data_IF_273195101773
#
_entry.id   IF_273195101773
#
_cell.length_a   1.000
_cell.length_b   1.000
_cell.length_c   1.000
_cell.angle_alpha   90.00
_cell.angle_beta   90.00
_cell.angle_gamma   90.00
#
_symmetry.space_group_name_H-M   'P 1'
#
loop_
_entity.id
_entity.type
_entity.pdbx_description
1 polymer ?
#
# COMPACT_ATOMS: atom_id res chain seq x y z
N UNK A 1 1.46 2.19 9.12
CA UNK A 1 1.37 1.82 7.81
C UNK A 1 2.41 1.49 6.56
N UNK A 2 2.57 0.14 6.54
CA UNK A 2 3.66 -0.28 5.71
C UNK A 2 3.11 -0.66 3.95
N UNK A 3 3.90 0.36 3.73
CA UNK A 3 3.18 0.11 1.96
C UNK A 3 4.01 -0.42 0.87
N UNK A 4 4.30 -1.22 0.04
CA UNK A 4 4.52 -1.92 -1.04
C UNK A 4 4.38 -1.41 -2.21
N UNK A 5 4.93 -0.67 -2.62
CA UNK A 5 4.48 -0.33 -4.58
C UNK A 5 5.56 -0.95 -5.78
N UNK A 6 4.65 -1.97 -6.35
CA UNK A 6 5.52 -2.63 -7.42
C UNK A 6 5.11 -1.73 -8.54
N UNK A 7 6.28 -1.08 -9.17
CA UNK A 7 6.18 0.45 -10.39
C UNK A 7 6.63 -0.45 -11.36
N UNK A 8 5.58 -0.83 -12.45
CA UNK A 8 5.59 -1.49 -13.73
C UNK A 8 6.20 -0.25 -14.58
N UNK A 9 5.63 1.16 -14.29
CA UNK A 9 5.66 1.72 -15.37
C UNK A 9 5.96 3.20 -14.70
N UNK A 10 5.62 4.36 -15.60
CA UNK A 10 6.10 5.64 -14.98
C UNK A 10 5.17 5.99 -13.72
N UNK A 11 5.51 7.05 -13.39
CA UNK A 11 4.83 7.43 -11.66
C UNK A 11 2.94 7.40 -12.20
N UNK A 12 2.68 6.87 -11.45
CA UNK A 12 0.84 6.84 -10.83
C UNK A 12 1.01 7.24 -10.01
N UNK A 13 -0.06 8.43 -9.78
CA UNK A 13 -0.83 9.13 -8.29
C UNK A 13 -0.80 7.74 -7.39
N UNK A 14 -0.51 7.70 -5.92
CA UNK A 14 -0.49 6.95 -4.87
C UNK A 14 -1.00 8.02 -3.63
N UNK A 15 -1.73 7.41 -3.33
CA UNK A 15 -2.06 7.94 -1.70
C UNK A 15 -1.38 7.10 -0.44
N UNK A 16 -0.31 7.73 -0.03
CA UNK A 16 0.50 7.12 0.78
C UNK A 16 1.22 7.78 1.75
N UNK A 17 -0.16 8.99 2.06
CA UNK A 17 0.58 10.28 3.03
C UNK A 17 1.24 9.57 4.35
N UNK A 18 1.33 9.95 4.88
CA UNK A 18 2.51 9.29 6.26
C UNK A 18 2.33 7.40 6.59
N UNK A 19 2.89 7.28 4.95
CA UNK A 19 3.61 5.91 5.17
C UNK A 19 4.53 5.85 5.39
N UNK A 20 5.02 4.45 5.81
CA UNK A 20 5.98 3.48 5.24
C UNK A 20 6.51 2.83 3.50
N UNK A 21 6.77 3.07 3.09
CA UNK A 21 6.78 3.39 1.51
C UNK A 21 8.04 2.45 1.20
N UNK A 22 8.22 0.87 0.51
CA UNK A 22 8.79 0.60 -0.40
C UNK A 22 8.88 0.26 -1.96
N UNK A 23 9.09 1.06 -2.77
CA UNK A 23 9.25 0.89 -3.89
C UNK A 23 9.95 0.06 -4.58
N UNK A 24 9.30 -1.15 -5.33
CA UNK A 24 10.14 -1.92 -6.17
C UNK A 24 9.90 -1.46 -7.19
N UNK A 25 10.79 -1.36 -8.32
CA UNK A 25 10.93 -1.07 -9.88
C UNK A 25 11.26 -2.67 -10.46
N UNK A 26 10.54 -3.53 -11.25
CA UNK A 26 11.02 -4.50 -11.78
C UNK A 26 12.29 -4.19 -13.10
N UNK A 27 13.10 -5.02 -13.43
CA UNK A 27 14.00 -4.54 -14.55
C UNK A 27 13.70 -5.36 -15.37
N UNK A 28 12.22 -5.16 -15.65
CA UNK A 28 11.70 -5.42 -17.27
C UNK A 28 12.29 -5.19 -18.66
N UNK A 29 12.87 -6.68 -19.33
CA UNK A 29 14.00 -6.40 -20.02
C UNK A 29 12.47 -6.22 -21.30
N UNK A 30 12.77 -5.44 -22.24
CA UNK A 30 11.74 -5.60 -23.27
C UNK A 30 12.48 -6.82 -24.50
N UNK A 31 11.13 -7.27 -25.19
CA UNK A 31 11.59 -8.69 -25.68
C UNK A 31 12.44 -8.73 -26.98
N UNK A 32 12.98 -7.94 -27.04
CA UNK A 32 14.06 -7.06 -28.19
C UNK A 32 15.40 -7.05 -27.50
N UNK A 33 15.50 -6.33 -26.56
CA UNK A 33 16.86 -6.58 -25.10
C UNK A 33 17.01 -7.50 -24.94
N UNK A 34 16.21 -8.45 -24.73
CA UNK A 34 16.33 -10.17 -24.13
C UNK A 34 17.55 -10.72 -25.07
N UNK A 35 17.19 -10.47 -26.42
CA UNK A 35 18.63 -11.20 -27.67
C UNK A 35 19.66 -10.15 -27.30
N UNK A 36 19.70 -9.54 -26.63
CA UNK A 36 21.27 -8.75 -26.84
C UNK A 36 21.83 -8.83 -25.63
N UNK A 37 21.20 -9.67 -24.52
CA UNK A 37 21.93 -9.82 -23.26
C UNK A 37 22.10 -8.11 -22.65
N UNK A 38 21.40 -7.34 -22.69
CA UNK A 38 21.40 -5.85 -21.90
C UNK A 38 20.88 -5.68 -20.14
N UNK A 39 21.49 -6.89 -19.63
CA UNK A 39 20.61 -6.92 -18.30
C UNK A 39 21.27 -5.84 -17.90
N UNK A 40 22.41 -4.91 -18.00
CA UNK A 40 22.88 -3.52 -17.16
C UNK A 40 21.69 -2.74 -17.64
N UNK A 41 21.80 -2.24 -18.71
CA UNK A 41 20.46 -1.44 -19.70
C UNK A 41 19.44 -1.81 -19.08
N UNK A 42 18.75 -2.60 -18.82
CA UNK A 42 17.88 -2.96 -18.25
C UNK A 42 17.28 -2.26 -16.53
N UNK A 43 18.22 -2.43 -15.62
CA UNK A 43 19.05 -2.60 -14.07
C UNK A 43 19.36 -0.65 -14.21
N UNK A 44 20.10 -0.38 -15.05
CA UNK A 44 19.81 1.31 -15.14
C UNK A 44 18.78 2.15 -15.55
N UNK A 45 17.82 1.61 -16.30
CA UNK A 45 16.43 2.07 -16.58
C UNK A 45 15.27 2.10 -15.59
N UNK A 46 15.86 1.04 -14.77
CA UNK A 46 14.74 0.49 -14.01
C UNK A 46 14.96 1.52 -12.26
N UNK A 47 16.86 1.30 -12.39
CA UNK A 47 17.30 2.22 -11.05
C UNK A 47 16.50 4.06 -11.79
N UNK A 48 17.11 4.50 -12.46
CA UNK A 48 16.10 5.51 -13.11
C UNK A 48 14.72 5.88 -12.68
N UNK A 49 14.17 4.84 -13.24
CA UNK A 49 12.53 4.82 -12.32
C UNK A 49 12.24 4.90 -11.22
N UNK A 50 13.26 4.14 -10.52
CA UNK A 50 12.99 4.31 -8.68
C UNK A 50 13.36 5.80 -8.23
N UNK A 51 14.72 5.79 -8.72
CA UNK A 51 14.96 7.84 -8.49
C UNK A 51 13.70 8.70 -8.20
N UNK A 52 12.77 8.53 -9.41
CA UNK A 52 12.01 9.15 -10.09
C UNK A 52 10.63 8.84 -9.10
N UNK A 53 10.69 7.77 -8.93
CA UNK A 53 9.32 7.67 -7.77
C UNK A 53 9.59 7.95 -6.48
N UNK A 54 10.54 7.61 -6.20
CA UNK A 54 11.16 8.23 -4.36
C UNK A 54 10.65 9.03 -4.59
N UNK A 55 11.25 10.28 -5.56
CA UNK A 55 11.08 11.92 -5.49
C UNK A 55 9.86 12.30 -5.19
N UNK A 56 8.72 11.58 -6.30
CA UNK A 56 7.33 12.22 -6.58
C UNK A 56 7.17 11.43 -4.61
N UNK A 57 6.89 10.83 -4.63
CA UNK A 57 6.37 10.11 -3.12
C UNK A 57 6.93 10.96 -2.00
N UNK A 58 8.18 11.13 -1.84
CA UNK A 58 8.74 11.98 -1.02
C UNK A 58 8.07 13.38 -0.96
N UNK A 59 7.67 13.63 -1.32
CA UNK A 59 6.73 15.29 -2.00
C UNK A 59 5.43 14.89 -0.95
N UNK A 60 5.43 14.17 -0.95
CA UNK A 60 3.83 13.13 -0.37
C UNK A 60 3.61 13.29 1.14
N UNK A 61 5.10 13.42 2.14
CA UNK A 61 5.55 13.64 3.30
C UNK A 61 5.56 12.01 3.73
N UNK A 62 5.46 10.77 2.84
CA UNK A 62 5.72 9.76 2.86
C UNK A 62 7.63 9.18 3.40
N UNK A 63 7.48 8.26 4.07
CA UNK A 63 8.94 7.65 3.96
C UNK A 63 9.56 7.06 3.10
N UNK A 64 10.25 6.72 2.16
CA UNK A 64 10.80 6.21 0.90
C UNK A 64 11.91 5.92 0.45
N UNK A 65 11.74 4.08 0.34
CA UNK A 65 12.70 3.71 0.09
C UNK A 65 12.26 2.88 -1.48
N UNK A 66 13.15 2.97 -1.81
CA UNK A 66 13.16 2.26 -3.62
C UNK A 66 14.44 1.36 -3.79
N UNK A 67 14.20 0.51 -4.30
CA UNK A 67 14.65 -0.94 -5.14
C UNK A 67 14.68 -1.16 -6.52
N UNK A 68 15.60 -1.70 -6.63
CA UNK A 68 15.48 -2.08 -8.46
C UNK A 68 15.01 -3.59 -8.22
N UNK A 69 14.09 -4.49 -8.38
CA UNK A 69 13.64 -5.79 -7.93
C UNK A 69 13.71 -6.59 -9.29
N UNK A 70 13.52 -8.21 -9.24
CA UNK A 70 13.51 -9.40 -10.47
C UNK A 70 12.54 -8.72 -11.55
N UNK A 71 12.50 -9.34 -12.63
CA UNK A 71 12.17 -8.82 -13.87
C UNK A 71 10.53 -9.39 -13.70
N UNK A 72 9.96 -10.61 -12.90
CA UNK A 72 8.99 -11.14 -12.43
C UNK A 72 8.59 -10.05 -11.44
N UNK A 73 7.45 -9.34 -11.88
CA UNK A 73 6.60 -8.85 -10.67
C UNK A 73 6.14 -9.78 -9.59
N UNK A 74 5.77 -10.35 -9.75
CA UNK A 74 5.55 -11.70 -8.73
C UNK A 74 7.05 -11.82 -7.40
N UNK A 75 7.99 -12.16 -8.58
CA UNK A 75 8.92 -12.89 -7.67
C UNK A 75 9.50 -11.58 -6.80
N UNK A 76 9.62 -10.51 -7.62
CA UNK A 76 10.29 -9.20 -6.62
C UNK A 76 9.34 -8.63 -5.56
N UNK A 77 8.10 -8.99 -5.46
CA UNK A 77 6.95 -8.96 -4.54
C UNK A 77 7.63 -9.87 -3.56
N UNK A 78 7.95 -11.42 -3.71
CA UNK A 78 8.54 -12.41 -2.98
C UNK A 78 9.87 -12.16 -2.23
N UNK A 79 10.58 -11.18 -2.62
CA UNK A 79 11.95 -11.02 -2.55
C UNK A 79 11.84 -9.74 -1.59
N UNK A 80 10.65 -8.91 -1.76
CA UNK A 80 10.70 -7.36 -1.08
C UNK A 80 10.64 -7.98 0.38
N UNK A 81 9.18 -8.65 0.79
CA UNK A 81 8.24 -9.09 2.01
C UNK A 81 9.45 -9.37 3.12
N UNK A 82 10.18 -10.29 2.79
CA UNK A 82 11.11 -10.82 4.14
C UNK A 82 12.00 -9.89 4.61
N UNK A 83 11.87 -8.77 3.85
CA UNK A 83 12.76 -7.38 4.53
C UNK A 83 11.88 -6.27 4.92
N UNK A 84 10.89 -5.94 4.27
CA UNK A 84 9.84 -5.06 4.59
C UNK A 84 8.67 -5.61 4.76
N UNK A 85 7.80 -5.61 6.41
CA UNK A 85 6.57 -6.60 6.47
C UNK A 85 5.48 -4.95 6.35
N UNK A 86 5.36 -5.53 4.67
CA UNK A 86 4.10 -4.67 3.96
C UNK A 86 2.69 -5.35 4.72
N UNK A 87 1.74 -4.27 4.98
CA UNK A 87 0.58 -4.12 5.54
C UNK A 87 -0.37 -4.49 4.20
N UNK A 88 -0.07 -3.54 3.14
CA UNK A 88 -0.77 -3.90 1.67
C UNK A 88 0.35 -3.43 0.54
N UNK A 89 -0.37 -4.31 -0.92
CA UNK A 89 0.38 -3.98 -1.83
C UNK A 89 0.14 -3.49 -2.83
N UNK A 90 0.64 -2.39 -3.16
CA UNK A 90 0.10 -1.68 -4.72
C UNK A 90 0.97 -2.00 -5.84
N UNK A 91 0.10 -2.02 -6.91
CA UNK A 91 0.41 -2.56 -8.23
C UNK A 91 0.16 -1.14 -8.83
N UNK A 92 1.36 -0.58 -9.52
CA UNK A 92 1.29 0.56 -10.40
C UNK A 92 1.86 -0.12 -12.15
N UNK A 93 0.43 -0.58 -12.67
CA UNK A 93 0.52 -1.01 -13.79
C UNK A 93 1.58 -0.21 -15.17
N UNK A 94 2.27 -0.86 -16.03
CA UNK A 94 1.74 0.06 -17.04
C UNK A 94 0.45 0.92 -17.97
N UNK A 95 0.45 1.76 -18.22
CA UNK A 95 0.24 2.43 -19.30
C UNK A 95 -0.10 2.06 -20.08
N UNK A 96 0.38 1.45 -21.19
CA UNK A 96 0.33 0.82 -22.62
C UNK A 96 -0.14 -0.69 -22.54
N UNK A 97 -0.65 -1.58 -21.31
CA UNK A 97 -0.89 -2.61 -21.14
C UNK A 97 -2.42 -2.41 -21.16
N UNK A 98 -2.92 -3.53 -21.36
CA UNK A 98 -4.63 -3.45 -21.47
C UNK A 98 -5.17 -3.74 -19.48
N UNK A 99 -5.68 -3.01 -19.31
CA UNK A 99 -6.20 -3.39 -18.18
C UNK A 99 -6.77 -4.64 -17.44
N UNK A 100 -6.74 -5.53 -18.06
CA UNK A 100 -6.89 -6.73 -18.10
C UNK A 100 -6.03 -7.40 -17.36
N UNK A 101 -4.69 -7.50 -18.03
CA UNK A 101 -3.40 -8.24 -17.32
C UNK A 101 -2.85 -7.57 -15.86
N UNK A 102 -3.15 -5.89 -15.75
CA UNK A 102 -3.13 -5.18 -14.65
C UNK A 102 -3.78 -6.10 -13.56
N UNK A 103 -5.43 -6.44 -13.93
CA UNK A 103 -6.18 -6.77 -12.90
C UNK A 103 -6.01 -8.45 -12.61
N UNK A 104 -5.00 -9.15 -13.64
CA UNK A 104 -4.81 -10.85 -13.40
C UNK A 104 -3.26 -10.67 -12.69
N UNK A 105 -2.72 -9.73 -12.93
CA UNK A 105 -1.43 -9.59 -12.21
C UNK A 105 -1.99 -9.26 -10.43
N UNK A 106 -2.69 -8.27 -9.83
CA UNK A 106 -3.28 -7.54 -8.50
C UNK A 106 -4.09 -8.86 -8.03
N UNK A 107 -5.10 -10.27 -9.15
CA UNK A 107 -5.50 -10.99 -8.77
C UNK A 107 -4.67 -12.47 -7.92
N UNK A 108 -3.37 -12.52 -9.10
CA UNK A 108 -2.73 -13.63 -8.62
C UNK A 108 -1.75 -12.99 -7.37
N UNK A 109 -1.34 -11.66 -7.25
CA UNK A 109 -0.88 -11.28 -6.00
C UNK A 109 -1.62 -11.68 -4.61
N UNK A 110 -2.85 -11.12 -4.85
CA UNK A 110 -3.69 -11.56 -3.86
C UNK A 110 -3.64 -12.93 -3.24
N UNK A 111 -3.74 -14.06 -4.07
CA UNK A 111 -3.97 -15.22 -3.80
C UNK A 111 -2.81 -15.98 -3.34
N UNK A 112 -1.21 -15.26 -3.96
CA UNK A 112 -0.13 -15.85 -3.68
C UNK A 112 0.69 -15.45 -2.01
N UNK A 113 0.38 -14.28 -2.04
CA UNK A 113 1.13 -13.33 -0.71
C UNK A 113 -0.07 -12.95 0.61
N UNK A 114 -1.99 -13.29 0.29
CA UNK A 114 -2.57 -13.06 1.42
C UNK A 114 -2.77 -11.77 1.59
N UNK A 115 -2.35 -10.86 1.51
CA UNK A 115 -1.82 -9.69 1.49
C UNK A 115 -3.52 -8.63 0.98
N UNK A 116 -3.75 -7.22 1.18
CA UNK A 116 -4.78 -6.84 0.65
C UNK A 116 -3.61 -6.53 -1.18
N UNK A 117 -4.17 -6.25 -1.72
CA UNK A 117 -3.36 -5.94 -3.23
C UNK A 117 -4.29 -4.79 -4.17
N UNK A 118 -3.62 -3.52 -4.32
CA UNK A 118 -4.45 -2.26 -4.67
C UNK A 118 -4.06 -2.15 -6.20
N UNK A 119 -4.54 -1.68 -6.87
CA UNK A 119 -3.95 -1.19 -8.25
C UNK A 119 -3.98 0.56 -8.15
N UNK A 120 -2.45 0.94 -8.29
CA UNK A 120 -2.13 2.63 -8.65
C UNK A 120 -3.23 3.21 -9.43
N UNK A 121 -4.14 4.22 -9.33
CA UNK A 121 -4.49 5.18 -10.33
C UNK A 121 -6.06 4.53 -10.03
N UNK A 122 -6.92 3.28 -9.16
CA UNK A 122 -7.89 3.13 -8.62
C UNK A 122 -7.74 3.22 -7.34
N UNK A 123 -9.36 3.47 -6.98
CA UNK A 123 -9.36 3.55 -5.29
C UNK A 123 -9.28 2.17 -4.32
N UNK A 124 -8.37 1.61 -3.66
CA UNK A 124 -8.29 0.47 -3.41
C UNK A 124 -9.45 0.19 -2.78
N UNK A 125 -9.94 -1.20 -2.89
CA UNK A 125 -11.64 -1.74 -2.10
C UNK A 125 -11.14 -1.26 -0.71
N UNK A 126 -11.69 -0.47 0.09
CA UNK A 126 -11.56 -0.30 1.69
C UNK A 126 -11.65 -1.52 2.34
N UNK A 127 -11.05 -2.21 2.87
CA UNK A 127 -10.72 -2.80 3.76
C UNK A 127 -12.42 -3.03 4.45
N UNK A 128 -13.13 -4.29 4.52
CA UNK A 128 -13.71 -4.69 4.87
C UNK A 128 -13.54 -4.98 5.93
N UNK A 129 -13.27 -4.33 7.10
CA UNK A 129 -13.68 -4.96 8.80
C UNK A 129 -14.67 -5.37 8.85
N UNK A 130 -14.81 -6.57 8.40
CA UNK A 130 -15.61 -7.59 9.09
C UNK A 130 -15.73 -7.46 10.79
N UNK A 131 -16.85 -6.95 11.42
CA UNK A 131 -16.74 -6.67 12.49
C UNK A 131 -16.87 -7.97 13.65
N UNK A 132 -16.16 -9.07 13.16
CA UNK A 132 -15.89 -10.03 13.80
C UNK A 132 -14.62 -9.83 14.72
N UNK A 133 -13.09 -9.07 14.15
CA UNK A 133 -12.49 -8.70 14.66
C UNK A 133 -12.69 -7.78 16.05
N UNK A 134 -13.71 -6.73 16.38
CA UNK A 134 -13.77 -6.61 17.61
C UNK A 134 -14.36 -7.34 18.80
N UNK A 135 -14.33 -8.43 18.35
CA UNK A 135 -15.01 -9.41 19.79
C UNK A 135 -14.13 -10.18 20.89
N UNK A 136 -12.44 -9.59 20.33
CA UNK A 136 -11.32 -10.23 20.80
C UNK A 136 -10.64 -9.19 21.76
N UNK A 137 -10.76 -8.55 22.92
CA UNK A 137 -10.32 -7.56 23.58
C UNK A 137 -10.64 -6.32 24.12
N UNK A 138 -12.17 -5.80 24.38
CA UNK A 138 -12.23 -4.69 25.37
C UNK A 138 -13.30 -5.19 26.15
N UNK A 139 -12.28 -5.45 27.44
CA UNK A 139 -13.34 -5.65 28.89
C UNK A 139 -14.15 -4.19 28.84
N UNK A 140 -15.41 -4.12 28.81
CA UNK A 140 -16.47 -2.74 29.37
C UNK A 140 -15.55 -2.16 30.40
N UNK A 141 -15.53 -0.90 30.92
CA UNK A 141 -15.63 -0.39 32.29
C UNK A 141 -17.26 0.06 32.47
N UNK A 142 -17.64 -0.32 33.60
CA UNK A 142 -18.45 -0.20 34.61
C UNK A 142 -19.06 1.12 34.54
N UNK A 143 -20.53 1.53 33.18
CA UNK A 143 -21.11 3.08 33.49
C UNK A 143 -21.51 3.04 35.36
N UNK A 144 -20.40 4.28 36.08
CA UNK A 144 -20.90 4.57 37.31
C UNK A 144 -22.20 5.72 37.08
N UNK A 145 -23.54 4.86 37.31
CA UNK A 145 -24.66 5.78 37.39
C UNK A 145 -24.66 6.89 38.66
N UNK A 146 -24.30 7.87 38.62
CA UNK A 146 -24.94 8.78 39.76
C UNK A 146 -25.76 9.75 39.47
N UNK A 147 -26.92 9.15 39.44
CA UNK A 147 -27.92 9.84 39.82
C UNK A 147 -28.06 11.01 41.01
N UNK A 148 -28.17 12.29 40.65
CA UNK A 148 -28.06 13.01 42.06
C UNK A 148 -29.32 14.07 41.75
N UNK A 149 -30.55 13.96 41.89
CA UNK A 149 -32.02 14.03 42.16
C UNK A 149 -31.26 15.49 43.06
N UNK A 150 -31.64 16.74 42.87
CA UNK A 150 -31.66 17.59 44.06
C UNK A 150 -32.79 18.54 43.86
N UNK A 151 -33.98 18.72 44.27
CA UNK A 151 -35.26 19.16 44.11
C UNK A 151 -34.54 20.35 45.78
N UNK A 152 -35.10 21.19 45.25
CA UNK A 152 -35.71 22.02 46.81
C UNK A 152 -35.72 23.59 46.02
N UNK A 153 -37.24 24.16 45.97
CA UNK A 153 -37.94 24.93 46.45
C UNK A 153 -37.33 25.66 47.87
N UNK A 154 -38.39 27.23 47.28
CA UNK A 154 -38.74 27.84 48.41
C UNK A 154 -38.32 29.14 48.53
N UNK A 155 -38.66 29.93 47.96
CA UNK A 155 -39.57 30.69 48.78
C UNK A 155 -38.86 32.11 50.20
N UNK A 156 -39.44 33.04 49.93
CA UNK A 156 -39.90 33.80 51.14
C UNK A 156 -39.37 35.23 50.86
N UNK A 157 -40.80 36.36 50.49
CA UNK A 157 -40.91 37.43 51.46
C UNK A 157 -40.07 38.19 51.83
N UNK A 158 -40.30 39.53 51.53
CA UNK A 158 -40.46 40.71 52.49
C UNK A 158 -39.70 41.80 51.58
#
# INVERSE_FOLDING_TARGET
MNVLIIALDRFTPVQVANADVLVVVPALNSRLHRWLSDEDGARNRAAARVSAWVDRLQQTGARVEGRVGDADPLQAIADALPTFAADEIVIAPRSDRSPRLADELVSRARRRFGLPVGRAGHEPPRPVYTARTLRAGIGAPSAVSSALDSSTTMKGTS
#
